data_IF_686235699973
#
_entry.id   IF_686235699973
#
_cell.length_a   1.000
_cell.length_b   1.000
_cell.length_c   1.000
_cell.angle_alpha   90.00
_cell.angle_beta   90.00
_cell.angle_gamma   90.00
#
_symmetry.space_group_name_H-M   'P 1'
#
loop_
_entity.id
_entity.type
_entity.pdbx_description
1 polymer ?
#
# COMPACT_ATOMS: atom_id res chain seq x y z
N UNK A 1 5.39 19.51 3.96
CA UNK A 1 5.51 18.95 4.32
C UNK A 1 4.78 17.53 4.82
N UNK A 2 3.48 17.85 4.53
CA UNK A 2 2.26 16.66 4.56
C UNK A 2 2.51 15.79 2.74
N UNK A 3 3.15 16.74 2.27
CA UNK A 3 3.30 16.12 0.74
C UNK A 3 4.39 15.00 0.96
N UNK A 4 5.40 15.36 1.33
CA UNK A 4 6.98 14.47 1.71
C UNK A 4 6.31 13.20 2.17
N UNK A 5 5.97 13.84 3.34
CA UNK A 5 5.32 12.44 4.70
C UNK A 5 4.57 11.63 3.55
N UNK A 6 3.48 11.91 2.72
CA UNK A 6 2.54 10.73 1.74
C UNK A 6 3.43 10.45 0.76
N UNK A 7 4.40 10.88 0.15
CA UNK A 7 5.18 10.69 -0.65
C UNK A 7 6.26 8.89 -0.29
N UNK A 8 6.70 9.41 0.56
CA UNK A 8 7.85 8.53 1.46
C UNK A 8 6.53 7.03 2.24
N UNK A 9 5.36 7.78 2.82
CA UNK A 9 4.29 6.32 3.13
C UNK A 9 4.31 5.78 1.98
N UNK A 10 3.92 6.22 0.44
CA UNK A 10 3.25 5.43 -0.37
C UNK A 10 4.40 4.73 -0.96
N UNK A 11 5.59 5.02 -1.35
CA UNK A 11 6.91 4.49 -1.40
C UNK A 11 6.96 2.80 -1.07
N UNK A 12 6.51 3.07 0.65
CA UNK A 12 7.16 2.30 1.32
C UNK A 12 6.12 0.96 1.54
N UNK A 13 4.41 1.86 1.59
CA UNK A 13 3.13 1.28 1.04
C UNK A 13 3.31 0.09 0.25
N UNK A 14 3.90 0.63 -0.74
CA UNK A 14 3.62 0.28 -2.25
C UNK A 14 4.68 -0.99 -2.13
N UNK A 15 6.13 -0.78 -1.75
CA UNK A 15 7.00 -1.89 -1.82
C UNK A 15 6.71 -3.09 -0.65
N UNK A 16 5.77 -2.92 0.12
CA UNK A 16 5.62 -3.97 0.70
C UNK A 16 4.87 -4.82 0.14
N UNK A 17 3.90 -4.04 0.09
CA UNK A 17 2.32 -4.46 -0.89
C UNK A 17 2.51 -5.21 -2.16
N UNK A 18 3.54 -4.93 -2.96
CA UNK A 18 4.38 -5.83 -4.03
C UNK A 18 5.38 -7.14 -3.64
N UNK A 19 5.80 -6.97 -2.30
CA UNK A 19 6.66 -8.39 -1.65
C UNK A 19 5.48 -8.94 -1.56
N UNK A 20 4.14 -8.46 -0.77
CA UNK A 20 3.09 -9.52 -0.82
C UNK A 20 2.51 -10.26 -1.65
N UNK A 21 2.42 -9.57 -2.79
CA UNK A 21 2.04 -9.68 -4.23
C UNK A 21 2.63 -11.01 -4.89
N UNK A 22 4.50 -10.50 -4.77
CA UNK A 22 5.40 -11.62 -5.44
C UNK A 22 5.02 -13.20 -4.18
N UNK A 23 4.97 -12.73 -3.28
CA UNK A 23 4.68 -14.29 -2.26
C UNK A 23 3.10 -15.00 -2.79
N UNK A 24 2.39 -14.75 -3.42
CA UNK A 24 1.34 -14.95 -4.35
C UNK A 24 -0.13 -14.94 -3.22
N UNK A 25 0.55 -13.09 -2.56
CA UNK A 25 -1.08 -12.92 -1.80
C UNK A 25 -1.46 -12.01 -2.49
N UNK A 26 -2.82 -12.22 -3.54
CA UNK A 26 -3.42 -11.08 -4.43
C UNK A 26 -4.39 -10.81 -3.64
N UNK A 27 -5.14 -10.82 -3.10
CA UNK A 27 -6.40 -10.79 -2.46
C UNK A 27 -6.33 -9.30 -1.31
N UNK A 28 -6.85 -8.56 -1.75
CA UNK A 28 -6.65 -7.04 -0.81
C UNK A 28 -7.05 -6.86 0.72
N UNK A 29 -8.27 -7.96 0.93
CA UNK A 29 -8.25 -7.84 2.01
C UNK A 29 -7.32 -8.64 3.10
N UNK A 30 -6.76 -9.52 2.69
CA UNK A 30 -5.70 -10.45 3.06
C UNK A 30 -4.90 -9.28 3.64
N UNK A 31 -3.77 -8.51 2.01
CA UNK A 31 -2.78 -7.74 2.16
C UNK A 31 -3.21 -6.98 2.97
N UNK A 32 -4.20 -6.02 3.50
CA UNK A 32 -5.03 -5.49 4.48
C UNK A 32 -4.52 -5.98 5.76
N UNK A 33 -5.11 -7.08 6.10
CA UNK A 33 -4.84 -7.75 7.35
C UNK A 33 -3.36 -8.26 7.85
N UNK A 34 -2.55 -8.53 6.59
CA UNK A 34 -1.15 -8.31 6.33
C UNK A 34 0.00 -6.84 7.21
N UNK A 35 -0.74 -6.51 6.47
CA UNK A 35 -0.27 -4.75 6.63
C UNK A 35 -0.62 -4.55 8.76
N UNK A 36 -2.23 -4.55 8.87
CA UNK A 36 -2.24 -4.35 9.77
C UNK A 36 -1.89 -5.49 11.04
N UNK A 37 -1.51 -6.52 11.04
CA UNK A 37 -0.76 -7.01 11.67
C UNK A 37 0.52 -6.77 12.27
N UNK A 38 1.13 -6.51 11.27
CA UNK A 38 2.69 -5.67 11.20
C UNK A 38 2.55 -4.51 11.86
N UNK A 39 1.88 -3.83 12.08
CA UNK A 39 1.98 -2.71 12.91
C UNK A 39 2.01 -1.46 11.53
N UNK A 40 1.84 -1.42 10.26
CA UNK A 40 2.42 -0.96 9.29
C UNK A 40 1.24 0.71 9.09
N UNK A 41 1.41 1.38 9.28
CA UNK A 41 0.67 3.02 9.74
C UNK A 41 0.23 2.79 8.21
N UNK A 42 -1.11 3.10 8.37
CA UNK A 42 -1.96 3.77 7.17
C UNK A 42 -2.10 5.33 7.33
N UNK A 43 -2.02 5.69 6.46
CA UNK A 43 -2.05 7.73 6.25
C UNK A 43 -3.16 7.61 6.15
N UNK A 44 -3.36 8.50 7.01
CA UNK A 44 -4.72 9.35 7.40
C UNK A 44 -6.01 8.60 8.09
N UNK A 45 -5.62 7.16 8.09
CA UNK A 45 -6.66 6.00 8.85
C UNK A 45 -6.28 5.82 9.69
N UNK A 46 -7.05 5.00 10.79
CA UNK A 46 -6.36 4.39 12.01
C UNK A 46 -5.60 2.67 11.21
N UNK A 47 -7.00 2.16 9.97
CA UNK A 47 -6.09 1.02 9.88
C UNK A 47 -6.57 1.03 8.20
N UNK A 48 -5.80 -0.19 7.76
CA UNK A 48 -5.75 -1.10 6.27
C UNK A 48 -7.40 -1.22 6.23
N UNK A 49 -7.85 -1.31 4.83
CA UNK A 49 -8.58 -1.89 4.09
C UNK A 49 -8.23 -2.28 3.47
N UNK A 50 -9.06 -2.77 2.11
CA UNK A 50 -9.12 -3.84 0.80
C UNK A 50 -8.73 -2.20 0.02
N UNK A 51 -10.11 -1.47 0.08
CA UNK A 51 -9.75 -0.19 -0.42
C UNK A 51 -8.42 0.97 -0.71
N UNK A 52 -8.29 0.93 0.27
CA UNK A 52 -6.56 1.64 1.10
C UNK A 52 -5.56 1.00 -0.23
N UNK A 53 -5.92 -0.76 0.30
CA UNK A 53 -4.13 -1.49 -0.37
C UNK A 53 -4.68 -1.35 -2.05
N UNK A 54 -6.18 -1.61 -2.88
CA UNK A 54 -6.47 -0.99 -3.70
C UNK A 54 -5.98 0.57 -4.49
N UNK A 55 -5.82 1.16 -3.75
CA UNK A 55 -5.58 2.73 -4.14
C UNK A 55 -4.31 3.15 -4.40
N UNK A 56 -3.77 2.41 -3.52
CA UNK A 56 -1.90 2.45 -3.29
C UNK A 56 -1.32 1.29 -4.73
N UNK A 57 -2.27 0.63 -5.32
CA UNK A 57 -1.91 -0.43 -6.00
C UNK A 57 -1.89 0.41 -7.19
N UNK A 58 -3.49 1.04 -7.81
CA UNK A 58 -3.57 1.74 -8.62
C UNK A 58 -2.67 2.91 -9.37
N UNK A 59 -2.51 3.40 -8.26
CA UNK A 59 -1.28 4.52 -7.92
C UNK A 59 0.21 4.60 -8.62
N UNK A 60 0.62 3.08 -7.89
CA UNK A 60 1.68 2.53 -8.71
C UNK A 60 1.52 1.93 -10.15
N UNK A 61 0.63 1.65 -10.48
CA UNK A 61 0.57 1.39 -11.50
C UNK A 61 0.44 2.54 -12.69
N UNK A 62 -0.33 3.05 -12.43
CA UNK A 62 -0.34 4.53 -13.33
C UNK A 62 1.45 5.40 -13.23
N UNK A 63 1.92 5.55 -12.38
CA UNK A 63 3.49 5.61 -12.13
C UNK A 63 5.09 4.92 -12.95
N UNK A 64 4.45 3.78 -12.89
CA UNK A 64 4.80 2.55 -13.72
C UNK A 64 4.86 2.94 -15.55
N UNK A 65 3.47 3.17 -15.39
CA UNK A 65 2.61 3.59 -17.14
C UNK A 65 3.28 4.57 -17.32
N UNK A 66 4.17 5.96 -16.38
CA UNK A 66 4.34 7.04 -16.52
C UNK A 66 5.63 7.59 -17.18
N UNK A 67 6.32 6.19 -16.97
CA UNK A 67 8.14 6.09 -16.81
C UNK A 67 8.23 5.69 -18.24
#
# INVERSE_FOLDING_TARGET
MERALLEIFLEAAGALIDQLVEAGIHDPADIARRLNRRGFPCYGRPRWNALAVATVRRRRQRLAEAG
#
